data_IF_349208165221
#
_entry.id   IF_349208165221
#
_cell.length_a   1.000
_cell.length_b   1.000
_cell.length_c   1.000
_cell.angle_alpha   90.00
_cell.angle_beta   90.00
_cell.angle_gamma   90.00
#
_symmetry.space_group_name_H-M   'P 1'
#
loop_
_entity.id
_entity.type
_entity.pdbx_description
1 polymer ?
#
# COMPACT_ATOMS: atom_id res chain seq x y z
N UNK A 1 5.49 8.37 -0.17
CA UNK A 1 4.30 7.45 -0.22
C UNK A 1 4.37 7.08 -2.13
N UNK A 2 3.75 8.06 -2.73
CA UNK A 2 3.71 8.28 -4.02
C UNK A 2 5.18 8.16 -5.22
N UNK A 3 6.09 8.96 -4.79
CA UNK A 3 7.60 9.13 -5.03
C UNK A 3 8.10 7.62 -5.10
N UNK A 4 7.78 6.98 -4.44
CA UNK A 4 8.66 5.76 -3.60
C UNK A 4 8.12 4.57 -4.43
N UNK A 5 6.54 4.52 -4.55
CA UNK A 5 6.14 3.29 -6.05
C UNK A 5 6.35 3.99 -7.26
N UNK A 6 6.30 5.12 -7.86
CA UNK A 6 7.11 5.43 -8.94
C UNK A 6 8.66 5.10 -9.30
N UNK A 7 9.26 5.10 -8.04
CA UNK A 7 11.05 4.29 -8.42
C UNK A 7 11.09 3.04 -8.88
N UNK A 8 9.79 2.48 -8.37
CA UNK A 8 10.19 0.69 -8.54
C UNK A 8 9.03 0.77 -9.88
N UNK A 9 8.00 1.11 -9.55
CA UNK A 9 6.76 1.09 -10.77
C UNK A 9 5.49 1.98 -10.54
N UNK A 10 5.63 2.96 -11.79
CA UNK A 10 4.17 4.00 -11.68
C UNK A 10 3.21 3.35 -11.10
N UNK A 11 2.65 1.90 -11.70
CA UNK A 11 1.31 1.26 -11.75
C UNK A 11 1.14 0.87 -10.08
N UNK A 12 2.24 0.42 -8.99
CA UNK A 12 1.94 0.55 -7.90
C UNK A 12 1.39 1.61 -6.72
N UNK A 13 1.46 2.83 -7.25
CA UNK A 13 0.69 3.90 -6.28
C UNK A 13 -0.58 3.54 -6.66
N UNK A 14 -1.31 3.78 -7.77
CA UNK A 14 -2.94 3.70 -8.30
C UNK A 14 -3.42 2.41 -7.51
N UNK A 15 -2.59 1.20 -8.00
CA UNK A 15 -3.06 -0.22 -7.42
C UNK A 15 -3.41 -0.33 -5.90
N UNK A 16 -1.89 0.21 -4.99
CA UNK A 16 -2.56 0.06 -3.77
C UNK A 16 -3.05 0.93 -2.67
N UNK A 17 -3.36 2.12 -3.66
CA UNK A 17 -4.07 3.29 -2.93
C UNK A 17 -5.37 3.07 -3.13
N UNK A 18 -5.67 1.99 -4.53
CA UNK A 18 -7.34 1.42 -4.76
C UNK A 18 -7.22 0.46 -3.11
N UNK A 19 -6.33 -0.30 -3.08
CA UNK A 19 -6.77 -1.36 -2.08
C UNK A 19 -6.44 -0.85 -0.69
N UNK A 20 -5.64 0.05 0.09
CA UNK A 20 -6.10 0.51 1.37
C UNK A 20 -7.38 1.35 1.33
N UNK A 21 -8.06 1.92 0.07
CA UNK A 21 -9.54 2.34 0.36
C UNK A 21 -10.24 1.40 0.53
N UNK A 22 -10.07 -0.03 -0.52
CA UNK A 22 -11.32 -1.03 -0.48
C UNK A 22 -10.67 -1.22 0.88
N UNK A 23 -9.72 -1.77 1.43
CA UNK A 23 -9.72 -2.40 2.65
C UNK A 23 -10.44 -1.82 3.91
N UNK A 24 -9.96 -0.42 4.31
CA UNK A 24 -10.22 0.36 5.26
C UNK A 24 -11.34 0.86 4.96
N UNK A 25 -12.13 0.26 4.50
CA UNK A 25 -13.96 1.17 4.24
C UNK A 25 -14.65 0.08 4.88
N UNK A 26 -15.59 0.88 6.48
CA UNK A 26 -16.49 0.36 6.99
C UNK A 26 -17.49 0.29 6.52
N UNK A 27 -18.04 -0.89 6.12
CA UNK A 27 -19.33 -0.89 5.39
C UNK A 27 -20.58 -0.67 6.22
N UNK A 28 -20.72 -0.46 7.36
CA UNK A 28 -21.68 -0.07 8.43
C UNK A 28 -21.80 0.85 8.71
N UNK A 29 -20.55 1.95 8.41
CA UNK A 29 -20.31 2.98 8.93
C UNK A 29 -20.56 3.77 7.60
N UNK A 30 -20.60 3.65 6.25
CA UNK A 30 -20.67 4.13 5.32
C UNK A 30 -18.80 4.80 5.10
N UNK A 31 -18.19 4.73 6.29
CA UNK A 31 -16.98 5.45 6.12
C UNK A 31 -15.30 5.02 6.40
N UNK A 32 -14.25 5.73 5.11
CA UNK A 32 -13.35 4.88 5.77
C UNK A 32 -12.45 5.39 7.22
N UNK A 33 -12.13 3.99 7.56
CA UNK A 33 -10.83 4.44 9.27
C UNK A 33 -10.33 5.49 9.49
N UNK A 34 -9.27 6.00 7.91
CA UNK A 34 -8.47 6.96 8.22
C UNK A 34 -8.03 7.94 7.06
N UNK A 35 -7.66 8.97 6.87
CA UNK A 35 -7.12 9.64 5.45
C UNK A 35 -6.86 9.34 4.34
N UNK A 36 -6.55 7.73 4.38
CA UNK A 36 -5.34 6.62 3.52
C UNK A 36 -4.23 6.56 3.74
N UNK A 37 -3.69 5.95 2.34
CA UNK A 37 -2.18 5.38 2.50
C UNK A 37 -1.74 4.68 0.95
N UNK A 38 -0.80 3.96 1.20
CA UNK A 38 -0.91 2.44 0.67
C UNK A 38 -1.00 1.37 1.14
N UNK A 39 -1.48 0.16 0.69
CA UNK A 39 -2.32 -0.87 1.26
C UNK A 39 -1.51 -1.82 0.24
N UNK A 40 -0.76 -2.84 0.62
CA UNK A 40 -0.61 -4.29 0.15
C UNK A 40 -0.39 -5.41 0.98
N UNK A 41 -0.51 -6.24 0.16
CA UNK A 41 -0.57 -7.70 0.92
C UNK A 41 -0.40 -8.56 -0.27
N UNK A 42 0.50 -10.05 0.03
CA UNK A 42 0.45 -10.78 -0.42
C UNK A 42 1.49 -10.55 -2.48
N UNK A 43 2.57 -9.78 -2.19
CA UNK A 43 2.79 -9.29 -2.78
C UNK A 43 4.48 -9.97 -3.62
N UNK A 44 3.62 -11.77 -4.10
CA UNK A 44 4.98 -12.24 -3.94
C UNK A 44 5.04 -12.75 -5.22
N UNK A 45 4.63 -11.89 -6.53
CA UNK A 45 4.92 -12.18 -7.53
C UNK A 45 5.99 -10.96 -8.32
N UNK A 46 6.55 -10.70 -7.03
CA UNK A 46 8.05 -10.21 -7.19
C UNK A 46 9.17 -10.41 -7.01
N UNK A 47 10.49 -10.20 -7.13
CA UNK A 47 11.62 -10.83 -6.87
C UNK A 47 11.70 -9.94 -5.38
N UNK A 48 12.08 -11.04 -4.54
CA UNK A 48 12.80 -10.61 -3.43
C UNK A 48 13.49 -9.33 -3.62
N UNK A 49 14.67 -9.46 -3.90
CA UNK A 49 15.96 -7.95 -4.27
C UNK A 49 14.89 -6.56 -4.55
N UNK A 50 13.64 -6.64 -5.60
CA UNK A 50 12.63 -5.67 -5.13
C UNK A 50 11.88 -5.84 -4.33
N UNK A 51 11.36 -6.44 -3.41
CA UNK A 51 10.30 -6.66 -2.53
C UNK A 51 11.06 -5.86 -1.46
N UNK A 52 12.24 -6.41 -0.99
CA UNK A 52 13.17 -6.05 1.02
C UNK A 52 13.31 -4.51 0.68
N UNK A 53 13.78 -3.93 -0.81
CA UNK A 53 13.92 -2.16 -0.70
C UNK A 53 12.47 -1.52 -0.74
N UNK A 54 12.07 -1.70 -1.26
CA UNK A 54 10.41 -1.52 -1.15
C UNK A 54 9.70 -1.32 0.14
N UNK A 55 9.73 -2.37 1.30
CA UNK A 55 9.44 -2.43 2.42
C UNK A 55 10.48 -1.78 3.34
N UNK A 56 11.32 -1.92 3.04
CA UNK A 56 12.38 -0.58 3.83
C UNK A 56 11.98 0.73 3.53
N UNK A 57 12.05 0.89 2.72
CA UNK A 57 11.58 2.59 1.80
C UNK A 57 10.20 2.88 2.36
N UNK A 58 9.26 2.29 2.27
CA UNK A 58 8.00 2.70 2.47
C UNK A 58 7.26 2.46 4.18
N UNK A 59 8.15 1.68 4.53
CA UNK A 59 7.55 1.84 6.50
C UNK A 59 6.98 0.71 6.80
N UNK A 60 5.86 0.01 5.83
CA UNK A 60 6.12 -1.58 6.71
C UNK A 60 5.98 -1.67 8.11
N UNK A 61 5.09 -0.81 8.96
CA UNK A 61 5.02 -1.39 9.86
C UNK A 61 3.32 -2.36 9.60
N UNK A 62 3.51 -3.24 9.71
CA UNK A 62 2.56 -4.34 9.23
C UNK A 62 1.20 -3.92 9.42
N UNK A 63 0.34 -3.06 10.00
CA UNK A 63 -0.90 -2.83 9.91
C UNK A 63 -1.29 -1.36 10.04
N UNK A 64 -0.86 0.03 9.28
CA UNK A 64 -1.22 0.98 9.64
C UNK A 64 -0.80 1.40 8.25
N UNK A 65 -2.30 1.89 7.38
CA UNK A 65 -2.43 2.99 6.87
C UNK A 65 -2.58 4.43 7.74
N UNK A 66 -1.34 4.97 7.07
CA UNK A 66 -1.06 6.04 7.65
C UNK A 66 -0.14 7.00 6.43
#
# INVERSE_FOLDING_TARGET
KKTACDKFDASFYPRFKKWCDDYFYIKHRGERRGLGGIFFDDLNDYDQEMLLPFQQVDGVKDDTCL
#
